data_IF_219743878266
#
_entry.id   IF_219743878266
#
_cell.length_a   1.000
_cell.length_b   1.000
_cell.length_c   1.000
_cell.angle_alpha   90.00
_cell.angle_beta   90.00
_cell.angle_gamma   90.00
#
_symmetry.space_group_name_H-M   'P 1'
#
loop_
_entity.id
_entity.type
_entity.pdbx_description
1 polymer ?
#
# COMPACT_ATOMS: atom_id res chain seq x y z
N UNK A 1 -13.22 -1.33 2.81
CA UNK A 1 -12.34 -1.69 3.82
C UNK A 1 -11.37 -2.31 2.94
N UNK A 2 -9.94 -2.09 2.81
CA UNK A 2 -8.84 -2.37 2.53
C UNK A 2 -8.13 -2.86 3.95
N UNK A 3 -7.46 -4.37 3.11
CA UNK A 3 -6.40 -5.47 4.04
C UNK A 3 -4.92 -5.70 3.62
N UNK A 4 -3.87 -5.36 4.22
CA UNK A 4 -3.21 -6.22 4.14
C UNK A 4 -2.49 -6.66 5.34
N UNK A 5 -1.59 -7.76 5.21
CA UNK A 5 -0.57 -9.09 5.42
C UNK A 5 0.35 -8.39 5.34
N UNK A 6 1.11 -7.64 6.41
CA UNK A 6 2.54 -7.49 6.32
C UNK A 6 3.65 -8.62 6.60
N UNK A 7 4.59 -9.47 5.92
CA UNK A 7 5.74 -9.61 6.48
C UNK A 7 6.58 -9.12 6.93
N UNK A 8 7.21 -9.71 7.96
CA UNK A 8 7.99 -8.73 9.02
C UNK A 8 9.16 -8.69 7.92
N UNK A 9 9.82 -7.30 8.15
CA UNK A 9 11.50 -7.10 6.90
C UNK A 9 12.15 -7.48 7.52
N UNK A 10 12.47 -7.75 9.08
CA UNK A 10 13.75 -8.31 9.89
C UNK A 10 12.89 -8.25 10.92
N UNK A 11 13.36 -9.50 11.50
CA UNK A 11 13.67 -9.94 12.81
C UNK A 11 14.84 -10.19 14.02
N UNK A 12 15.03 -9.76 14.88
CA UNK A 12 16.15 -10.73 15.88
C UNK A 12 15.90 -10.72 17.37
N UNK A 13 16.97 -11.01 17.87
CA UNK A 13 16.84 -11.03 19.39
C UNK A 13 17.88 -10.41 19.83
N UNK A 14 18.26 -9.46 21.14
CA UNK A 14 19.32 -9.49 21.99
C UNK A 14 19.45 -10.35 23.12
N UNK A 15 20.45 -10.75 23.73
CA UNK A 15 20.73 -11.63 24.50
C UNK A 15 22.22 -10.76 25.17
N UNK A 16 21.49 -11.06 26.50
CA UNK A 16 22.60 -10.00 28.07
C UNK A 16 23.54 -11.25 27.83
N UNK A 17 23.61 -12.47 27.93
CA UNK A 17 24.73 -13.07 28.22
C UNK A 17 25.52 -12.84 27.23
N UNK A 18 25.51 -13.12 26.00
CA UNK A 18 26.41 -12.77 24.92
C UNK A 18 25.93 -10.81 23.86
N UNK A 19 26.62 -10.20 24.67
CA UNK A 19 26.27 -8.75 24.81
C UNK A 19 26.33 -8.25 23.91
N UNK A 20 27.28 -8.65 22.76
CA UNK A 20 27.98 -8.27 21.61
C UNK A 20 27.63 -8.92 20.56
N UNK A 21 27.04 -10.32 20.45
CA UNK A 21 26.18 -10.74 19.05
C UNK A 21 24.88 -10.49 18.87
N UNK A 22 24.75 -10.51 17.59
CA UNK A 22 23.79 -10.33 16.57
C UNK A 22 23.08 -11.45 16.11
N UNK A 23 21.55 -12.09 16.23
CA UNK A 23 20.64 -12.68 16.15
C UNK A 23 20.05 -12.84 15.41
N UNK A 24 20.20 -12.06 13.99
CA UNK A 24 19.51 -11.66 12.79
C UNK A 24 18.85 -12.86 12.21
N UNK A 25 19.71 -13.76 11.90
CA UNK A 25 19.71 -15.14 11.05
C UNK A 25 18.85 -16.21 11.95
N UNK A 26 18.93 -15.87 13.23
CA UNK A 26 18.01 -17.03 14.55
C UNK A 26 16.67 -17.08 13.68
N UNK A 27 15.89 -18.66 13.23
CA UNK A 27 14.60 -18.65 13.10
C UNK A 27 13.70 -18.17 13.93
N UNK A 28 13.90 -18.26 15.40
CA UNK A 28 13.67 -18.22 16.63
C UNK A 28 13.95 -16.77 17.28
N UNK A 29 12.82 -15.68 18.03
CA UNK A 29 12.97 -14.90 18.48
C UNK A 29 12.82 -15.19 20.23
N UNK A 30 14.02 -15.08 20.84
CA UNK A 30 13.37 -15.17 22.35
C UNK A 30 13.33 -14.08 23.05
N UNK A 31 12.29 -14.23 23.94
CA UNK A 31 12.29 -12.88 24.65
C UNK A 31 12.00 -13.63 26.57
N UNK A 32 11.89 -12.59 27.62
CA UNK A 32 12.14 -13.11 28.62
C UNK A 32 13.27 -13.27 29.58
N UNK A 33 13.49 -14.41 30.55
CA UNK A 33 14.09 -14.49 31.41
C UNK A 33 14.70 -15.98 31.36
N UNK A 34 15.90 -16.52 31.26
CA UNK A 34 16.23 -17.95 31.81
C UNK A 34 15.94 -18.44 32.53
N UNK A 35 16.12 -19.87 32.97
CA UNK A 35 15.64 -20.38 33.88
C UNK A 35 16.43 -20.47 34.75
N UNK A 36 18.06 -21.19 34.57
CA UNK A 36 19.14 -21.33 35.25
C UNK A 36 20.27 -20.31 35.50
N UNK A 37 19.72 -18.66 34.83
CA UNK A 37 20.35 -17.90 34.89
C UNK A 37 19.67 -16.48 34.89
N UNK A 38 20.13 -15.11 35.57
CA UNK A 38 19.38 -14.19 34.71
C UNK A 38 19.91 -13.17 34.12
N UNK A 39 19.79 -14.37 32.91
CA UNK A 39 19.97 -13.74 31.44
C UNK A 39 18.59 -13.32 30.83
N UNK A 40 18.73 -11.86 30.18
CA UNK A 40 17.57 -11.41 29.21
C UNK A 40 17.62 -11.59 27.60
N UNK A 41 16.15 -12.23 27.40
CA UNK A 41 16.71 -11.71 26.15
C UNK A 41 14.95 -10.66 25.98
N UNK A 42 15.29 -10.25 24.50
CA UNK A 42 14.40 -9.22 24.26
C UNK A 42 14.07 -9.03 22.74
N UNK A 43 13.02 -9.55 22.23
CA UNK A 43 12.74 -9.63 20.71
C UNK A 43 13.03 -7.96 20.00
N UNK A 44 13.11 -8.07 18.57
CA UNK A 44 12.49 -7.12 17.71
C UNK A 44 12.45 -7.75 16.57
N UNK A 45 11.04 -7.05 15.83
CA UNK A 45 10.45 -7.48 14.40
C UNK A 45 10.22 -5.68 13.68
N UNK A 46 10.50 -5.84 12.98
CA UNK A 46 10.16 -4.71 11.91
C UNK A 46 9.53 -5.11 10.44
N UNK A 47 8.17 -3.94 10.40
CA UNK A 47 7.70 -4.19 9.19
C UNK A 47 7.96 -3.22 8.02
N UNK A 48 8.13 -3.48 6.87
CA UNK A 48 7.84 -1.99 6.31
C UNK A 48 5.81 -2.24 5.71
N UNK A 49 5.21 -1.04 6.10
CA UNK A 49 4.17 -0.99 5.85
C UNK A 49 3.86 0.68 4.89
N UNK A 50 4.77 0.98 3.77
CA UNK A 50 4.89 1.77 2.88
C UNK A 50 4.17 1.94 1.80
N UNK A 51 3.46 0.27 1.84
CA UNK A 51 2.48 0.23 0.23
C UNK A 51 1.03 0.71 0.54
N UNK A 52 0.50 0.98 2.55
CA UNK A 52 -0.30 1.55 2.50
C UNK A 52 -0.22 2.78 1.94
N UNK A 53 -1.36 3.25 1.25
CA UNK A 53 -1.36 4.80 0.68
C UNK A 53 -1.74 5.51 1.34
N UNK A 54 -0.66 6.92 1.35
CA UNK A 54 -1.19 8.21 2.53
C UNK A 54 -2.25 8.70 2.88
N UNK A 55 -3.36 8.09 1.63
CA UNK A 55 -4.64 9.18 2.36
C UNK A 55 -5.45 8.03 2.95
N UNK A 56 -4.84 7.04 3.41
CA UNK A 56 -6.10 6.39 4.14
C UNK A 56 -5.71 6.54 5.52
N UNK A 57 -6.48 5.87 6.19
CA UNK A 57 -6.25 5.75 7.65
C UNK A 57 -6.53 4.34 8.40
N UNK A 58 -5.86 4.32 9.21
CA UNK A 58 -5.89 2.69 9.72
C UNK A 58 -6.47 2.29 11.01
N UNK A 59 -7.42 1.86 10.47
CA UNK A 59 -8.76 1.04 11.35
C UNK A 59 -8.34 0.47 12.67
N UNK A 60 -7.73 -0.31 12.30
CA UNK A 60 -6.73 -2.03 13.08
C UNK A 60 -5.22 -2.26 12.32
N UNK A 61 -4.68 -2.53 13.30
CA UNK A 61 -3.56 -3.35 13.25
C UNK A 61 -3.36 -4.56 14.14
N UNK A 62 -2.62 -5.60 13.87
CA UNK A 62 -2.20 -6.79 14.98
C UNK A 62 -1.60 -7.72 14.16
N UNK A 63 -0.54 -7.55 15.38
CA UNK A 63 0.97 -8.31 15.21
C UNK A 63 0.54 -9.73 15.19
N UNK A 64 0.22 -10.55 14.65
CA UNK A 64 0.85 -12.25 14.82
C UNK A 64 1.70 -12.80 14.95
N UNK A 65 2.00 -13.60 15.70
CA UNK A 65 3.29 -14.03 16.59
C UNK A 65 3.42 -15.90 16.46
N UNK A 66 3.72 -16.90 16.23
CA UNK A 66 3.80 -18.06 16.22
C UNK A 66 4.87 -18.61 17.31
N UNK A 67 4.16 -19.02 18.80
CA UNK A 67 5.13 -19.61 19.47
C UNK A 67 5.53 -20.74 19.14
N UNK A 68 6.79 -20.33 18.94
CA UNK A 68 7.70 -22.00 19.00
C UNK A 68 8.10 -22.58 20.14
N UNK A 69 8.59 -21.42 20.99
CA UNK A 69 8.86 -21.90 22.18
C UNK A 69 8.15 -21.84 23.66
N UNK A 70 7.88 -22.51 24.57
CA UNK A 70 7.64 -21.78 26.05
C UNK A 70 7.59 -22.80 26.92
N UNK A 71 8.96 -22.28 27.79
CA UNK A 71 9.34 -22.87 28.83
C UNK A 71 8.77 -24.07 29.81
N UNK A 72 7.31 -22.85 30.13
CA UNK A 72 6.21 -23.19 31.59
C UNK A 72 5.22 -22.66 31.28
N UNK A 73 3.77 -22.68 32.44
CA UNK A 73 3.10 -22.71 32.34
C UNK A 73 2.81 -21.29 33.23
N UNK A 74 3.75 -20.52 33.67
CA UNK A 74 3.39 -19.33 34.42
C UNK A 74 2.73 -18.41 33.58
N UNK A 75 2.49 -17.37 34.49
CA UNK A 75 1.34 -16.23 33.96
C UNK A 75 3.08 -15.72 33.63
N UNK A 76 2.81 -14.93 31.83
CA UNK A 76 4.52 -14.39 31.40
C UNK A 76 3.45 -13.08 30.81
N UNK A 77 3.74 -11.96 30.79
CA UNK A 77 3.31 -10.56 30.49
C UNK A 77 4.37 -10.33 29.52
N UNK A 78 3.95 -10.28 28.47
CA UNK A 78 4.59 -10.03 27.36
C UNK A 78 3.98 -8.88 26.49
N UNK A 79 5.62 -7.43 26.40
CA UNK A 79 4.67 -5.96 26.39
C UNK A 79 5.71 -5.81 25.24
N UNK A 80 5.29 -4.51 24.38
CA UNK A 80 5.93 -4.45 23.07
C UNK A 80 6.27 -2.85 23.13
N UNK A 81 7.36 -2.52 23.01
CA UNK A 81 7.56 -1.17 22.81
C UNK A 81 8.40 -0.11 21.61
N UNK A 82 7.72 1.03 21.29
CA UNK A 82 8.13 1.42 20.01
C UNK A 82 9.49 1.87 20.27
N UNK A 83 10.39 1.59 19.20
CA UNK A 83 11.70 1.89 19.22
C UNK A 83 11.86 3.35 18.73
N UNK A 84 12.86 4.31 19.42
CA UNK A 84 13.06 5.91 19.18
C UNK A 84 14.12 6.08 18.47
N UNK A 85 15.51 5.25 18.89
CA UNK A 85 17.08 5.42 17.90
C UNK A 85 16.68 4.75 17.00
N UNK A 86 17.32 5.29 16.10
CA UNK A 86 17.70 4.17 14.59
C UNK A 86 18.84 3.60 14.81
N UNK A 87 18.96 2.29 14.11
CA UNK A 87 19.48 1.02 14.42
C UNK A 87 19.57 0.01 13.30
N UNK A 88 20.41 -0.45 13.00
CA UNK A 88 20.70 -2.32 12.09
C UNK A 88 20.09 -3.41 12.55
N UNK A 89 19.09 -3.87 11.78
CA UNK A 89 18.71 -5.44 12.62
C UNK A 89 20.23 -5.86 12.62
N UNK A 90 20.85 -5.95 11.75
CA UNK A 90 22.03 -7.15 11.15
C UNK A 90 23.14 -6.77 11.98
N UNK A 91 23.37 -5.55 12.76
CA UNK A 91 24.37 -5.43 13.18
C UNK A 91 23.90 -5.07 15.00
N UNK A 92 22.54 -5.14 15.49
CA UNK A 92 22.40 -4.70 16.35
C UNK A 92 22.62 -5.66 17.63
N UNK A 93 22.93 -5.31 19.12
CA UNK A 93 23.46 -6.52 19.93
C UNK A 93 22.74 -5.56 21.26
N UNK A 94 22.47 -6.67 22.69
CA UNK A 94 22.19 -6.28 23.34
C UNK A 94 23.45 -4.53 23.88
N UNK A 95 24.30 -4.71 24.04
CA UNK A 95 25.22 -3.52 24.22
C UNK A 95 24.74 -2.24 23.26
N UNK A 96 24.19 -2.48 22.20
CA UNK A 96 24.10 -1.33 21.21
C UNK A 96 22.59 -1.51 20.99
N UNK A 97 21.61 -1.78 21.83
CA UNK A 97 20.38 -1.69 21.66
C UNK A 97 19.69 -0.42 21.75
N UNK A 98 18.88 0.07 20.58
CA UNK A 98 18.14 1.00 20.70
C UNK A 98 16.97 1.48 21.92
N UNK A 99 16.82 2.73 21.99
CA UNK A 99 16.39 3.12 22.95
C UNK A 99 15.04 3.16 22.97
N UNK A 100 14.44 2.54 23.42
CA UNK A 100 12.48 2.59 23.45
C UNK A 100 11.90 3.21 24.37
N UNK A 101 10.37 3.91 23.72
CA UNK A 101 9.78 4.39 24.99
C UNK A 101 9.42 3.76 25.92
N UNK A 102 9.34 4.77 26.81
CA UNK A 102 8.88 4.25 28.47
C UNK A 102 7.81 3.54 28.59
N UNK A 103 6.82 4.10 27.63
CA UNK A 103 5.14 3.25 27.74
C UNK A 103 5.17 2.13 26.65
N UNK A 104 4.52 1.06 26.95
CA UNK A 104 4.35 -0.21 25.87
C UNK A 104 3.22 0.55 25.14
N UNK A 105 3.36 -0.06 24.08
CA UNK A 105 2.68 0.20 22.59
C UNK A 105 1.27 -1.06 22.69
N UNK A 106 1.69 -2.32 22.71
CA UNK A 106 0.99 -3.56 23.00
C UNK A 106 1.76 -4.31 24.41
N UNK A 107 0.29 -4.88 24.71
CA UNK A 107 0.28 -5.69 25.95
C UNK A 107 -0.33 -7.32 25.26
N UNK A 108 0.05 -8.87 25.74
CA UNK A 108 -0.55 -9.64 25.66
C UNK A 108 -0.10 -10.56 27.25
N UNK A 109 -0.57 -11.61 27.74
CA UNK A 109 -0.04 -12.40 28.31
C UNK A 109 -1.02 -14.12 27.95
N UNK A 110 0.45 -14.60 28.57
CA UNK A 110 -0.02 -15.88 27.95
C UNK A 110 0.85 -17.01 29.15
N UNK A 111 0.44 -17.97 29.00
CA UNK A 111 0.64 -19.79 30.09
C UNK A 111 1.27 -20.35 29.71
N UNK A 112 0.13 -21.08 28.97
CA UNK A 112 0.66 -22.52 28.12
C UNK A 112 1.08 -22.55 26.62
N UNK A 113 0.66 -21.66 26.00
CA UNK A 113 0.65 -21.37 24.90
C UNK A 113 2.23 -21.95 23.77
N UNK A 114 1.51 -22.65 23.37
CA UNK A 114 2.48 -23.46 22.35
C UNK A 114 2.56 -23.57 20.97
N UNK A 115 3.32 -24.01 19.89
CA UNK A 115 2.90 -23.94 18.53
C UNK A 115 1.41 -24.17 17.38
N UNK A 116 1.50 -22.63 18.53
CA UNK A 116 -0.20 -21.67 18.23
C UNK A 116 0.27 -20.18 17.78
N UNK A 117 -0.55 -19.24 17.44
CA UNK A 117 -0.81 -17.62 17.00
C UNK A 117 -1.24 -17.24 18.32
N UNK A 118 -0.32 -15.76 19.05
CA UNK A 118 -0.88 -15.25 19.76
C UNK A 118 -1.05 -13.90 18.70
N UNK A 119 -2.07 -13.00 19.33
CA UNK A 119 -2.51 -11.68 18.58
C UNK A 119 -2.23 -10.54 19.25
N UNK A 120 -1.59 -9.41 19.36
CA UNK A 120 -1.54 -8.12 19.76
C UNK A 120 -1.95 -6.93 19.09
N UNK A 121 -2.63 -6.36 19.69
CA UNK A 121 -2.95 -4.87 18.55
C UNK A 121 -1.89 -3.78 19.05
N UNK A 122 -1.60 -3.62 17.99
CA UNK A 122 -0.67 -2.59 17.69
C UNK A 122 -1.10 -1.26 16.56
N UNK A 123 -2.23 -1.09 16.70
CA UNK A 123 -3.09 -0.23 16.37
C UNK A 123 -2.71 1.33 16.34
N UNK A 124 -2.46 2.00 17.16
CA UNK A 124 -2.24 3.19 17.81
C UNK A 124 -0.88 3.59 16.94
N UNK A 125 0.16 2.48 17.56
CA UNK A 125 1.29 2.67 16.77
C UNK A 125 1.68 2.61 15.64
N UNK A 126 0.76 1.74 14.58
CA UNK A 126 0.62 1.50 13.26
C UNK A 126 0.19 3.27 12.78
N UNK A 127 -0.74 3.39 13.09
CA UNK A 127 -1.50 4.59 13.20
C UNK A 127 -0.37 5.78 13.02
N UNK A 128 0.45 6.17 13.89
CA UNK A 128 1.41 6.66 14.14
C UNK A 128 3.02 6.23 13.37
N UNK A 129 3.07 5.17 12.31
CA UNK A 129 3.72 5.00 12.03
C UNK A 129 3.18 5.68 10.35
N UNK A 130 2.38 5.59 10.14
CA UNK A 130 1.74 5.72 8.84
C UNK A 130 1.77 7.37 8.70
N UNK A 131 0.93 7.73 9.72
CA UNK A 131 0.89 9.42 9.60
C UNK A 131 2.16 9.68 10.18
N UNK A 132 3.39 9.37 9.90
CA UNK A 132 4.51 10.20 10.25
C UNK A 132 4.68 10.69 11.42
N UNK A 133 3.92 10.68 12.36
CA UNK A 133 4.39 11.33 13.95
C UNK A 133 5.11 10.55 14.53
N UNK A 134 5.57 9.22 14.16
CA UNK A 134 6.57 8.49 14.96
C UNK A 134 7.07 7.44 13.73
N UNK A 135 8.44 8.07 13.95
CA UNK A 135 9.36 7.08 12.81
C UNK A 135 9.29 5.17 13.16
N UNK A 136 8.64 4.89 12.17
CA UNK A 136 8.74 3.07 12.28
C UNK A 136 10.03 2.58 11.66
N UNK A 137 10.76 2.57 13.06
CA UNK A 137 12.05 1.65 13.20
C UNK A 137 11.54 0.09 14.19
N UNK A 138 10.08 -0.46 14.02
CA UNK A 138 9.96 -1.68 14.68
C UNK A 138 9.56 -1.27 15.96
N UNK A 139 9.41 -2.77 16.24
CA UNK A 139 8.64 -2.63 17.94
C UNK A 139 9.81 -3.53 18.73
N UNK A 140 10.39 -3.37 19.95
CA UNK A 140 11.09 -4.07 20.78
C UNK A 140 9.90 -5.03 21.80
N UNK A 141 10.44 -6.48 21.64
CA UNK A 141 9.52 -7.31 22.70
C UNK A 141 10.04 -7.92 24.01
N UNK A 142 9.56 -7.28 24.85
CA UNK A 142 10.03 -7.73 26.12
C UNK A 142 9.48 -8.97 26.77
N UNK A 143 9.72 -9.86 27.27
CA UNK A 143 8.79 -11.15 28.34
C UNK A 143 8.77 -10.58 29.55
N UNK A 144 8.42 -11.43 30.18
CA UNK A 144 8.60 -11.08 32.01
C UNK A 144 10.37 -11.50 32.03
N UNK A 145 10.88 -10.16 32.41
CA UNK A 145 12.33 -9.99 32.98
C UNK A 145 12.64 -10.50 34.61
N UNK A 146 11.28 -10.33 35.11
CA UNK A 146 11.31 -10.67 36.89
C UNK A 146 11.71 -12.47 36.85
N UNK A 147 10.30 -12.87 36.48
CA UNK A 147 10.38 -14.23 36.89
C UNK A 147 11.73 -15.17 36.70
N UNK A 148 12.21 -16.14 37.16
CA UNK A 148 13.43 -16.69 36.17
C UNK A 148 12.32 -18.35 35.64
N UNK A 149 12.56 -18.56 34.53
CA UNK A 149 12.10 -19.43 33.04
C UNK A 149 11.00 -18.52 32.84
N UNK A 150 11.03 -17.35 32.20
CA UNK A 150 9.69 -17.06 31.67
C UNK A 150 9.71 -17.00 29.95
N UNK A 151 10.96 -17.63 29.43
CA UNK A 151 11.21 -17.65 28.00
C UNK A 151 10.33 -18.16 27.74
N UNK A 152 10.61 -17.14 26.40
CA UNK A 152 9.41 -17.59 25.09
C UNK A 152 10.19 -17.38 23.99
N UNK A 153 9.60 -18.00 22.67
CA UNK A 153 10.11 -17.96 21.45
C UNK A 153 9.13 -18.19 20.54
N UNK A 154 9.27 -16.84 19.81
CA UNK A 154 8.75 -16.67 18.42
C UNK A 154 9.13 -17.03 17.17
N UNK A 155 8.41 -17.48 16.24
CA UNK A 155 8.99 -17.71 14.89
C UNK A 155 9.51 -16.15 14.40
N UNK A 156 11.03 -16.33 13.86
CA UNK A 156 11.51 -15.53 13.16
C UNK A 156 11.28 -15.64 11.76
N UNK A 157 12.10 -14.45 10.83
CA UNK A 157 11.77 -14.42 9.51
C UNK A 157 13.07 -15.54 9.14
N UNK A 158 13.87 -15.86 10.03
CA UNK A 158 14.43 -17.25 9.08
C UNK A 158 13.76 -18.55 9.87
N UNK A 159 12.38 -18.90 9.99
CA UNK A 159 12.02 -20.28 10.41
C UNK A 159 11.98 -20.66 8.55
N UNK A 160 11.70 -22.20 8.48
CA UNK A 160 11.49 -23.04 7.23
C UNK A 160 10.31 -22.72 6.77
N UNK A 161 9.14 -22.97 7.48
CA UNK A 161 8.13 -22.53 7.68
C UNK A 161 7.16 -21.24 7.46
N UNK A 162 7.58 -20.36 6.12
CA UNK A 162 7.31 -18.67 5.98
C UNK A 162 5.68 -18.35 6.55
N UNK A 163 4.90 -19.63 6.41
CA UNK A 163 3.37 -19.42 7.22
C UNK A 163 3.58 -18.62 8.90
N UNK A 164 4.80 -18.79 9.23
CA UNK A 164 4.56 -19.09 10.75
C UNK A 164 5.50 -17.98 11.09
N UNK A 165 5.83 -17.17 10.36
CA UNK A 165 6.71 -15.67 10.34
C UNK A 165 5.78 -14.65 10.97
N UNK A 166 6.60 -14.08 11.93
CA UNK A 166 5.43 -12.78 11.93
C UNK A 166 4.74 -11.85 11.22
N UNK A 167 3.75 -11.70 11.50
CA UNK A 167 2.64 -10.89 10.57
C UNK A 167 2.33 -9.22 10.78
N UNK A 168 2.14 -8.60 10.41
CA UNK A 168 1.21 -7.33 11.03
C UNK A 168 -0.05 -7.17 10.27
N UNK A 169 -1.43 -7.54 10.39
CA UNK A 169 -2.06 -7.27 9.88
C UNK A 169 -2.93 -6.26 9.79
N UNK A 170 -3.57 -5.35 8.93
CA UNK A 170 -3.49 -3.97 8.84
C UNK A 170 -4.45 -3.97 7.81
N UNK A 171 -5.81 -3.17 8.79
CA UNK A 171 -7.43 -3.17 8.37
C UNK A 171 -7.33 -1.11 8.50
N UNK A 172 -7.28 -1.06 6.88
CA UNK A 172 -7.36 0.39 6.81
C UNK A 172 -8.74 1.17 6.30
N UNK A 173 -9.11 2.37 6.32
CA UNK A 173 -9.80 2.54 5.74
C UNK A 173 -9.77 2.28 4.47
N UNK A 174 -10.98 1.94 3.10
CA UNK A 174 -10.38 2.00 1.94
C UNK A 174 -11.54 3.30 1.93
N UNK A 175 -11.13 4.70 1.91
CA UNK A 175 -11.15 5.98 1.74
C UNK A 175 -10.74 5.29 0.38
N UNK A 176 -11.43 4.74 -0.45
CA UNK A 176 -11.52 4.86 -1.84
C UNK A 176 -11.62 6.41 -2.45
N UNK A 177 -9.82 6.02 -2.55
CA UNK A 177 -9.88 7.89 -3.07
C UNK A 177 -10.87 8.33 -3.94
N UNK A 178 -11.13 9.23 -3.42
CA UNK A 178 -12.46 9.81 -4.29
C UNK A 178 -12.70 9.32 -5.92
N UNK A 179 -11.86 9.28 -6.25
CA UNK A 179 -10.99 8.65 -7.80
C UNK A 179 -11.64 7.09 -8.12
N UNK A 180 -12.93 7.35 -8.11
CA UNK A 180 -13.75 5.95 -9.22
C UNK A 180 -13.21 6.50 -10.91
N UNK A 181 -12.62 5.69 -11.56
CA UNK A 181 -12.49 4.97 -12.69
C UNK A 181 -13.47 4.50 -13.49
N UNK A 182 -14.65 5.68 -14.05
CA UNK A 182 -16.07 5.83 -14.70
C UNK A 182 -15.48 5.02 -16.17
N UNK A 183 -15.84 4.09 -16.55
CA UNK A 183 -15.58 3.81 -17.86
C UNK A 183 -17.09 3.59 -18.53
N UNK A 184 -17.26 4.44 -19.78
CA UNK A 184 -18.30 4.38 -20.41
C UNK A 184 -18.57 3.72 -21.75
N UNK A 185 -19.72 3.31 -22.37
CA UNK A 185 -19.79 2.55 -23.26
C UNK A 185 -18.93 2.71 -24.44
N UNK A 186 -18.06 2.06 -25.64
CA UNK A 186 -17.37 1.68 -26.57
C UNK A 186 -18.39 2.50 -27.39
N UNK A 187 -17.83 3.48 -28.56
CA UNK A 187 -18.54 4.16 -29.53
C UNK A 187 -18.23 3.64 -30.75
N UNK A 188 -18.98 3.64 -31.91
CA UNK A 188 -18.21 3.69 -32.82
C UNK A 188 -18.81 4.06 -33.84
N UNK A 189 -18.17 4.84 -34.73
CA UNK A 189 -18.49 5.98 -35.80
C UNK A 189 -17.88 5.49 -37.37
N UNK A 190 -18.15 6.15 -38.16
CA UNK A 190 -18.25 6.70 -39.60
C UNK A 190 -17.97 8.33 -39.56
N UNK A 191 -16.74 8.56 -40.60
CA UNK A 191 -16.15 10.08 -39.96
C UNK A 191 -16.91 10.66 -41.50
N UNK A 192 -16.66 11.99 -41.55
CA UNK A 192 -17.63 12.43 -42.97
C UNK A 192 -16.74 13.79 -43.52
N UNK A 193 -16.59 14.37 -44.21
CA UNK A 193 -16.25 15.73 -45.04
C UNK A 193 -15.84 16.78 -43.31
N UNK A 194 -17.31 16.76 -42.98
CA UNK A 194 -17.94 17.70 -41.78
C UNK A 194 -17.60 17.03 -40.29
N UNK A 195 -17.50 17.72 -39.61
CA UNK A 195 -16.84 18.09 -38.40
C UNK A 195 -18.10 17.22 -37.53
N UNK A 196 -18.10 15.96 -37.16
CA UNK A 196 -19.20 15.29 -36.14
C UNK A 196 -18.59 15.07 -34.94
N UNK A 197 -19.25 14.89 -33.85
CA UNK A 197 -18.58 14.47 -32.35
C UNK A 197 -19.44 13.61 -31.62
N UNK A 198 -18.82 12.45 -30.51
CA UNK A 198 -19.10 11.69 -29.72
C UNK A 198 -20.43 11.60 -29.19
N UNK A 199 -20.47 11.17 -28.05
CA UNK A 199 -22.10 11.37 -26.96
C UNK A 199 -21.06 11.93 -25.86
N UNK A 200 -21.28 13.34 -25.35
CA UNK A 200 -21.13 13.93 -24.87
C UNK A 200 -21.06 13.32 -23.27
N UNK A 201 -20.24 13.36 -22.02
CA UNK A 201 -19.56 12.54 -21.00
C UNK A 201 -19.52 13.25 -20.03
N UNK A 202 -19.58 13.60 -18.99
CA UNK A 202 -19.74 14.49 -17.57
C UNK A 202 -18.20 14.35 -17.22
N UNK A 203 -17.57 15.41 -17.11
CA UNK A 203 -16.12 15.23 -16.50
C UNK A 203 -16.27 15.26 -14.83
N UNK A 204 -16.78 16.06 -14.19
CA UNK A 204 -17.28 16.46 -12.81
C UNK A 204 -16.21 16.83 -12.01
N UNK A 205 -15.17 16.78 -11.44
CA UNK A 205 -14.31 17.05 -10.58
C UNK A 205 -12.83 16.46 -11.03
N UNK A 206 -12.96 15.20 -12.00
CA UNK A 206 -12.10 14.79 -12.41
C UNK A 206 -11.22 15.20 -13.78
N UNK A 207 -10.25 14.38 -14.57
CA UNK A 207 -9.90 14.46 -16.09
C UNK A 207 -10.40 13.37 -16.58
N UNK A 208 -10.98 13.38 -17.66
CA UNK A 208 -11.48 12.58 -18.68
C UNK A 208 -10.35 11.91 -19.93
N UNK A 209 -10.55 10.62 -20.41
CA UNK A 209 -9.64 9.80 -21.22
C UNK A 209 -10.71 9.31 -22.46
N UNK A 210 -10.22 9.33 -23.73
CA UNK A 210 -10.62 9.17 -24.63
C UNK A 210 -9.26 8.00 -25.04
N UNK A 211 -9.81 6.32 -25.31
CA UNK A 211 -9.10 5.61 -26.15
C UNK A 211 -9.81 5.88 -27.75
N UNK A 212 -8.87 6.18 -28.53
CA UNK A 212 -9.40 6.04 -29.70
C UNK A 212 -8.55 5.27 -30.67
N UNK A 213 -9.44 4.43 -31.72
CA UNK A 213 -9.16 3.72 -33.00
C UNK A 213 -9.53 4.07 -34.16
N UNK A 214 -9.00 3.63 -35.11
CA UNK A 214 -8.55 4.26 -36.49
C UNK A 214 -9.16 2.98 -37.37
N UNK A 215 -9.98 2.12 -37.31
CA UNK A 215 -10.10 0.95 -37.75
C UNK A 215 -10.44 0.66 -39.22
N UNK A 216 -10.95 2.27 -39.56
CA UNK A 216 -10.62 2.03 -41.44
C UNK A 216 -9.73 2.28 -42.16
N UNK A 217 -9.23 2.57 -43.84
CA UNK A 217 -8.47 2.48 -44.40
C UNK A 217 -7.86 4.39 -45.07
N UNK A 218 -8.53 5.09 -44.07
CA UNK A 218 -8.13 6.34 -44.48
C UNK A 218 -8.17 7.18 -43.19
N UNK A 219 -7.32 8.38 -43.32
CA UNK A 219 -6.67 9.21 -41.91
C UNK A 219 -7.71 10.22 -41.93
N UNK A 220 -8.13 10.04 -39.88
CA UNK A 220 -9.04 10.79 -39.21
C UNK A 220 -7.75 11.99 -38.85
N UNK A 221 -8.61 13.21 -38.24
CA UNK A 221 -8.59 14.19 -37.86
C UNK A 221 -9.67 13.48 -36.36
N UNK A 222 -9.14 13.88 -34.86
CA UNK A 222 -9.60 13.96 -33.67
C UNK A 222 -8.97 14.92 -33.08
N UNK A 223 -10.25 15.49 -32.11
CA UNK A 223 -9.62 16.55 -31.13
C UNK A 223 -10.85 16.56 -29.98
N UNK A 224 -10.50 17.16 -28.51
CA UNK A 224 -11.17 17.03 -27.83
C UNK A 224 -11.91 18.05 -27.66
N UNK A 225 -13.52 17.81 -27.45
CA UNK A 225 -14.60 19.64 -27.06
C UNK A 225 -14.86 19.04 -25.68
N UNK A 226 -14.55 20.39 -24.89
CA UNK A 226 -15.17 20.67 -23.62
C UNK A 226 -16.41 22.03 -23.85
N UNK A 227 -17.35 21.28 -22.73
CA UNK A 227 -18.50 22.86 -22.55
C UNK A 227 -18.63 22.59 -20.73
N UNK A 228 -19.40 23.68 -20.88
CA UNK A 228 -20.30 23.84 -19.27
C UNK A 228 -21.41 23.45 -19.26
N UNK A 229 -22.61 23.86 -20.27
CA UNK A 229 -23.52 23.19 -20.37
C UNK A 229 -24.34 22.65 -21.35
N UNK A 230 -23.28 21.61 -21.96
CA UNK A 230 -23.72 20.74 -23.07
C UNK A 230 -24.13 21.33 -24.69
N UNK A 231 -24.35 22.77 -24.80
CA UNK A 231 -24.32 23.41 -25.91
C UNK A 231 -23.15 24.21 -26.64
N UNK A 232 -22.28 24.81 -25.68
CA UNK A 232 -21.48 25.51 -26.28
C UNK A 232 -20.17 24.84 -25.85
N UNK A 233 -19.38 24.20 -27.56
CA UNK A 233 -18.38 23.54 -27.19
C UNK A 233 -17.33 24.53 -27.56
N UNK A 234 -15.94 24.23 -27.02
CA UNK A 234 -15.21 24.37 -27.07
C UNK A 234 -13.34 23.73 -27.05
N UNK A 235 -12.48 23.87 -28.30
CA UNK A 235 -11.42 22.39 -28.13
C UNK A 235 -10.83 22.80 -27.78
N UNK A 236 -10.26 21.46 -26.57
CA UNK A 236 -9.74 21.80 -25.09
C UNK A 236 -7.90 21.79 -26.86
N UNK A 237 -6.99 22.58 -26.16
CA UNK A 237 -5.65 22.95 -26.64
C UNK A 237 -5.89 23.99 -27.33
N UNK A 238 -4.62 24.83 -28.20
CA UNK A 238 -4.20 25.78 -28.05
C UNK A 238 -4.28 26.33 -29.39
N UNK A 239 -5.40 27.57 -29.92
CA UNK A 239 -5.44 27.97 -31.29
C UNK A 239 -4.18 27.60 -32.63
N UNK A 240 -3.34 27.70 -32.17
CA UNK A 240 -1.74 26.75 -33.04
C UNK A 240 -1.54 24.95 -32.86
N UNK A 241 -2.31 24.79 -32.30
CA UNK A 241 -2.55 23.12 -32.26
C UNK A 241 -3.15 22.66 -33.61
N UNK A 242 -2.22 21.45 -34.21
CA UNK A 242 -3.01 20.90 -35.10
C UNK A 242 -3.77 19.89 -34.21
N UNK A 243 -4.87 19.34 -35.21
CA UNK A 243 -5.78 18.47 -34.59
C UNK A 243 -5.02 17.04 -34.07
N UNK A 244 -5.07 16.01 -33.92
CA UNK A 244 -4.36 14.55 -33.98
C UNK A 244 -4.70 14.22 -35.28
N UNK A 245 -3.75 13.70 -35.80
CA UNK A 245 -3.96 12.61 -37.40
C UNK A 245 -3.74 11.52 -37.20
N UNK A 246 -4.52 10.60 -37.33
CA UNK A 246 -4.42 8.92 -37.45
C UNK A 246 -4.65 8.45 -38.78
N UNK A 247 -3.69 7.85 -38.99
CA UNK A 247 -3.58 6.93 -40.07
C UNK A 247 -4.57 5.52 -40.18
N UNK A 248 -4.47 5.03 -41.17
CA UNK A 248 -5.13 3.57 -40.78
C UNK A 248 -4.92 2.74 -39.71
N UNK A 249 -5.12 2.29 -39.19
CA UNK A 249 -5.04 1.13 -37.98
C UNK A 249 -4.22 1.80 -37.21
N UNK A 250 -4.09 3.24 -36.90
CA UNK A 250 -3.10 3.95 -35.96
C UNK A 250 -4.76 4.31 -34.84
N UNK A 251 -3.98 4.32 -33.54
CA UNK A 251 -4.97 4.16 -32.21
C UNK A 251 -3.68 5.52 -31.31
N UNK A 252 -4.80 6.03 -30.65
CA UNK A 252 -3.89 7.29 -29.64
C UNK A 252 -4.91 7.70 -28.65
N UNK A 253 -4.71 8.10 -27.38
CA UNK A 253 -4.93 8.02 -25.99
C UNK A 253 -4.86 9.86 -26.08
N UNK A 254 -6.31 10.16 -25.52
CA UNK A 254 -5.97 11.61 -25.41
C UNK A 254 -7.09 12.34 -24.32
N UNK A 255 -6.30 13.25 -23.26
CA UNK A 255 -6.62 13.58 -21.79
C UNK A 255 -6.72 15.07 -21.98
N UNK A 256 -8.44 15.23 -21.28
CA UNK A 256 -8.35 16.58 -20.90
C UNK A 256 -7.48 17.15 -20.33
N UNK A 257 -6.99 18.19 -20.81
CA UNK A 257 -6.38 19.70 -20.43
C UNK A 257 -7.25 20.49 -19.56
N UNK A 258 -8.34 20.92 -19.97
CA UNK A 258 -9.39 21.75 -19.50
C UNK A 258 -9.95 21.09 -18.38
N UNK A 259 -10.47 22.05 -17.34
CA UNK A 259 -11.78 21.57 -16.84
C UNK A 259 -12.95 21.87 -17.07
N UNK A 260 -14.61 21.08 -17.54
CA UNK A 260 -15.56 21.76 -17.64
C UNK A 260 -16.21 20.53 -17.18
N UNK A 261 -17.61 21.17 -17.29
CA UNK A 261 -18.66 19.66 -16.62
C UNK A 261 -18.86 18.63 -17.97
N UNK A 262 -18.60 18.55 -18.91
CA UNK A 262 -18.93 17.91 -19.99
C UNK A 262 -17.48 17.95 -20.91
N UNK A 263 -17.44 16.77 -21.31
CA UNK A 263 -16.20 16.31 -22.89
C UNK A 263 -16.77 15.54 -23.30
N UNK A 264 -16.30 15.63 -24.90
CA UNK A 264 -16.63 14.57 -26.41
C UNK A 264 -15.15 14.60 -26.98
N UNK A 265 -15.07 13.76 -28.07
CA UNK A 265 -14.16 13.81 -29.14
C UNK A 265 -15.04 14.38 -30.33
N UNK A 266 -14.68 15.29 -30.92
CA UNK A 266 -15.01 15.99 -32.70
C UNK A 266 -13.83 15.09 -33.34
N UNK A 267 -14.62 15.05 -34.76
CA UNK A 267 -13.90 14.03 -35.80
C UNK A 267 -14.19 14.40 -37.18
N UNK A 268 -13.84 14.04 -37.72
CA UNK A 268 -13.33 14.17 -39.23
C UNK A 268 -12.95 13.53 -40.08
N UNK A 269 -12.86 12.88 -41.25
CA UNK A 269 -11.79 12.60 -42.25
C UNK A 269 -10.63 13.61 -43.00
N UNK A 270 -9.63 12.93 -42.90
CA UNK A 270 -8.49 14.01 -42.77
C UNK A 270 -9.03 14.29 -44.43
N UNK A 271 -8.80 13.98 -45.39
CA UNK A 271 -8.83 14.01 -46.75
C UNK A 271 -10.65 13.49 -47.09
N UNK A 272 -10.89 14.82 -48.04
CA UNK A 272 -12.24 14.91 -48.75
C UNK A 272 -12.76 13.94 -49.38
N UNK A 273 -13.83 13.63 -48.88
CA UNK A 273 -14.31 11.80 -49.78
C UNK A 273 -13.64 10.77 -49.11
N UNK A 274 -12.89 10.42 -48.14
CA UNK A 274 -12.22 9.82 -47.41
C UNK A 274 -12.79 9.00 -46.21
N UNK A 275 -14.21 8.35 -46.17
CA UNK A 275 -14.79 8.43 -44.75
C UNK A 275 -13.81 6.82 -44.21
N UNK A 276 -13.55 6.97 -42.90
CA UNK A 276 -12.87 6.12 -42.23
C UNK A 276 -13.85 5.70 -41.02
N UNK A 277 -13.81 4.01 -40.33
CA UNK A 277 -14.02 4.07 -39.04
C UNK A 277 -13.38 3.82 -38.08
N UNK A 278 -13.93 5.05 -37.34
CA UNK A 278 -13.33 4.83 -35.51
C UNK A 278 -14.29 4.30 -34.65
N UNK A 279 -13.26 3.86 -33.40
CA UNK A 279 -14.05 3.51 -32.04
C UNK A 279 -13.45 4.48 -30.95
N UNK A 280 -14.37 5.00 -30.19
CA UNK A 280 -13.94 5.60 -29.07
C UNK A 280 -14.63 5.35 -27.68
N UNK A 281 -13.14 5.23 -26.92
CA UNK A 281 -13.78 4.38 -25.64
C UNK A 281 -13.39 5.43 -24.45
N UNK A 282 -14.30 6.32 -24.32
CA UNK A 282 -14.32 6.60 -22.89
C UNK A 282 -13.76 6.42 -21.49
N UNK A 283 -12.94 6.78 -20.79
CA UNK A 283 -13.06 6.94 -19.20
C UNK A 283 -12.66 8.31 -18.18
N UNK A 284 -13.05 8.20 -16.58
CA UNK A 284 -12.90 9.22 -16.20
C UNK A 284 -12.24 8.70 -14.92
N UNK A 285 -11.26 9.50 -14.71
CA UNK A 285 -10.58 9.35 -13.38
C UNK A 285 -11.30 10.53 -12.43
N UNK A 286 -12.41 10.14 -11.55
CA UNK A 286 -13.14 11.60 -10.88
C UNK A 286 -12.60 11.30 -9.32
#
# INVERSE_FOLDING_TARGET
>A
MGEFNFAATGTTYIYSATPTKNYSTSDIIFVGRNVNTADIYRGIVVFDISSIPIEESILSATLKLYVSYNYNSQLKSIKFYSILQKYSINTVTYNTQPIIDTNYVGITNMTNEINEFINVDLSNITSQWHNGSVANLGVMIHGDELNSGSIVGFAGISAINSSLWPRLNVQFSANSSGRVLTIYTMESYITSNSILASNPIPLGIGSGTFAISNNGSNSVEVIIQLSNDGAQWVYDGLTFESPIILGPLDTTVITSRGNMKFMRVAYKSHETDKPSNITISPSILI
#
